data_IF_599983904488
#
_entry.id   IF_599983904488
#
_cell.length_a   1.000
_cell.length_b   1.000
_cell.length_c   1.000
_cell.angle_alpha   90.00
_cell.angle_beta   90.00
_cell.angle_gamma   90.00
#
_symmetry.space_group_name_H-M   'P 1'
#
loop_
_entity.id
_entity.type
_entity.pdbx_description
1 polymer ?
#
# COMPACT_ATOMS: atom_id res chain seq x y z
N UNK A 1 -62.31 -43.58 2.25
CA UNK A 1 -60.97 -43.68 2.53
C UNK A 1 -60.39 -42.93 0.61
N UNK A 2 -59.84 -41.87 1.46
CA UNK A 2 -59.04 -40.70 0.51
C UNK A 2 -57.93 -41.04 1.00
N UNK A 3 -56.94 -41.27 0.04
CA UNK A 3 -55.29 -41.57 -0.34
C UNK A 3 -54.52 -40.24 -0.37
N UNK A 4 -54.12 -39.30 0.19
CA UNK A 4 -52.87 -38.15 -0.36
C UNK A 4 -51.97 -38.75 -0.66
N UNK A 5 -51.50 -38.20 -1.84
CA UNK A 5 -50.56 -38.57 -2.56
C UNK A 5 -49.40 -36.86 -2.31
N UNK A 6 -48.21 -37.22 -1.25
CA UNK A 6 -46.93 -36.13 -1.33
C UNK A 6 -46.41 -36.44 -2.50
N UNK A 7 -45.96 -35.04 -3.04
CA UNK A 7 -44.66 -35.35 -3.92
C UNK A 7 -43.58 -33.73 -3.79
N UNK A 8 -42.73 -34.45 -3.34
CA UNK A 8 -41.52 -33.09 -2.90
C UNK A 8 -41.19 -32.48 -3.56
N UNK A 9 -40.95 -30.69 -3.95
CA UNK A 9 -40.44 -30.00 -4.16
C UNK A 9 -39.12 -29.98 -3.73
N UNK A 10 -38.07 -30.11 -4.56
CA UNK A 10 -36.91 -29.94 -4.42
C UNK A 10 -36.35 -28.44 -4.69
N UNK A 11 -36.34 -27.80 -3.52
CA UNK A 11 -35.69 -26.20 -3.58
C UNK A 11 -34.44 -26.35 -3.71
N UNK A 12 -33.66 -26.24 -5.16
CA UNK A 12 -32.25 -26.45 -5.39
C UNK A 12 -31.73 -24.98 -4.05
N UNK A 13 -30.83 -24.97 -3.56
CA UNK A 13 -30.01 -23.52 -2.99
C UNK A 13 -29.05 -23.29 -3.80
N UNK A 14 -29.55 -22.21 -4.50
CA UNK A 14 -28.64 -21.76 -5.17
C UNK A 14 -27.47 -20.81 -4.30
N UNK A 15 -25.96 -20.95 -3.89
CA UNK A 15 -25.74 -20.52 -3.23
C UNK A 15 -25.02 -19.32 -3.36
N UNK A 16 -25.79 -18.34 -3.71
CA UNK A 16 -25.19 -16.84 -3.72
C UNK A 16 -24.23 -16.78 -3.20
N UNK A 17 -22.80 -16.65 -4.04
CA UNK A 17 -21.41 -16.43 -3.45
C UNK A 17 -21.36 -14.79 -3.04
N UNK A 18 -21.97 -14.21 -1.87
CA UNK A 18 -21.69 -13.36 -1.78
C UNK A 18 -20.65 -13.03 -1.78
N UNK A 19 -19.87 -11.65 -2.93
CA UNK A 19 -18.60 -10.47 -3.40
C UNK A 19 -18.86 -10.00 -1.94
N UNK A 20 -17.84 -10.36 -0.92
CA UNK A 20 -17.13 -9.90 -0.03
C UNK A 20 -15.95 -9.19 -0.15
N UNK A 21 -16.34 -7.94 -0.62
CA UNK A 21 -15.30 -6.94 -0.67
C UNK A 21 -14.47 -7.22 0.60
N UNK A 22 -14.01 -8.39 0.85
CA UNK A 22 -12.81 -8.58 2.13
C UNK A 22 -11.77 -7.99 2.16
N UNK A 23 -11.33 -7.42 3.52
CA UNK A 23 -9.86 -6.82 3.00
C UNK A 23 -9.40 -7.10 4.68
N UNK A 24 -8.19 -6.51 5.07
CA UNK A 24 -7.61 -6.32 6.50
C UNK A 24 -6.81 -5.03 6.51
N UNK A 25 -6.68 -4.23 7.73
CA UNK A 25 -6.02 -2.78 7.10
C UNK A 25 -4.87 -3.08 8.06
N UNK A 26 -3.42 -3.04 8.04
CA UNK A 26 -2.16 -3.68 8.67
C UNK A 26 -1.66 -2.21 9.03
N UNK A 27 -2.41 -1.91 10.40
CA UNK A 27 -1.16 -0.31 10.83
C UNK A 27 -0.12 -0.33 11.11
N UNK A 28 0.54 0.58 10.55
CA UNK A 28 2.03 0.68 11.23
C UNK A 28 1.81 2.14 11.91
N UNK A 29 2.67 1.97 13.00
CA UNK A 29 2.11 2.92 14.05
C UNK A 29 3.38 4.41 13.69
N UNK A 30 4.29 4.08 12.67
CA UNK A 30 5.43 4.95 12.88
C UNK A 30 6.34 4.67 11.05
N UNK A 31 7.34 5.72 11.10
CA UNK A 31 8.43 5.50 10.68
C UNK A 31 9.24 4.29 11.38
N UNK A 32 9.95 3.17 10.42
CA UNK A 32 10.90 2.61 11.33
C UNK A 32 12.21 3.66 11.30
N UNK A 33 12.80 4.23 9.92
CA UNK A 33 13.31 5.41 9.49
C UNK A 33 13.22 6.36 8.55
N UNK A 34 13.75 7.10 8.20
CA UNK A 34 13.24 8.62 7.13
C UNK A 34 14.79 8.68 6.66
N UNK A 35 15.36 8.70 5.21
CA UNK A 35 16.98 8.43 4.48
C UNK A 35 16.88 8.01 3.33
N UNK A 36 17.69 8.64 2.81
CA UNK A 36 17.51 8.55 1.42
C UNK A 36 18.44 6.73 0.61
N UNK A 37 17.41 6.01 1.10
CA UNK A 37 17.96 4.68 1.03
C UNK A 37 16.72 3.91 0.06
N UNK A 38 16.85 3.47 -0.99
CA UNK A 38 15.68 2.62 -1.40
C UNK A 38 16.76 1.37 -2.16
N UNK A 39 16.41 0.44 -1.69
CA UNK A 39 17.08 -0.96 -1.93
C UNK A 39 16.89 -1.49 -3.13
N UNK A 40 15.57 -0.86 -3.94
CA UNK A 40 15.16 -1.40 -5.22
C UNK A 40 15.59 -0.83 -6.68
N UNK A 41 15.93 0.26 -5.95
CA UNK A 41 16.33 1.19 -7.36
C UNK A 41 17.75 1.77 -6.79
N UNK A 42 18.55 2.08 -5.95
CA UNK A 42 19.71 2.04 -5.65
C UNK A 42 20.44 1.57 -4.37
N UNK A 43 20.29 -0.08 -4.72
CA UNK A 43 21.11 -1.28 -4.07
C UNK A 43 22.78 -0.56 -4.14
N UNK A 44 22.98 -0.81 -2.73
CA UNK A 44 24.72 -0.08 -1.77
C UNK A 44 24.80 0.73 -2.08
N UNK A 45 23.79 1.86 -2.15
CA UNK A 45 24.00 3.16 -2.95
C UNK A 45 22.95 4.53 -2.24
N UNK A 46 23.29 5.92 -2.07
CA UNK A 46 22.50 6.44 -1.82
C UNK A 46 21.40 6.68 -2.55
N UNK A 47 20.05 6.71 -2.09
CA UNK A 47 19.13 7.45 -3.07
C UNK A 47 19.13 8.81 -3.65
N UNK A 48 18.58 9.25 -5.01
CA UNK A 48 18.25 10.14 -5.36
C UNK A 48 17.59 11.22 -4.40
N UNK A 49 16.76 10.62 -3.87
CA UNK A 49 15.33 11.89 -2.98
C UNK A 49 15.33 10.75 -1.59
N UNK A 50 14.81 11.26 -0.40
CA UNK A 50 14.34 11.09 0.84
C UNK A 50 13.14 9.94 1.01
N UNK A 51 13.10 8.87 1.40
CA UNK A 51 11.72 8.11 1.56
C UNK A 51 11.87 8.12 3.14
N UNK A 52 9.94 7.87 3.18
CA UNK A 52 9.52 7.87 4.96
C UNK A 52 9.36 6.11 4.72
N UNK A 53 10.04 5.30 5.87
CA UNK A 53 10.22 3.65 5.46
C UNK A 53 9.36 3.06 6.52
N UNK A 54 8.38 2.40 6.33
CA UNK A 54 7.40 1.89 7.04
C UNK A 54 8.08 0.09 7.16
N UNK A 55 7.53 -0.42 8.47
CA UNK A 55 7.50 -1.90 8.46
C UNK A 55 9.03 -2.28 9.67
N UNK A 56 9.77 -3.31 8.79
CA UNK A 56 10.69 -3.88 9.81
C UNK A 56 11.62 -3.16 10.09
N UNK A 57 12.77 -3.13 11.14
CA UNK A 57 14.04 -2.25 11.33
C UNK A 57 15.03 -3.09 10.45
N UNK A 58 15.30 -4.48 9.83
CA UNK A 58 16.36 -5.36 9.14
C UNK A 58 16.11 -3.76 7.66
N UNK A 59 15.80 -3.29 7.59
CA UNK A 59 15.94 -2.29 6.26
C UNK A 59 16.73 -1.74 6.40
N UNK A 60 17.90 -1.81 5.15
CA UNK A 60 19.21 -1.60 4.67
C UNK A 60 18.70 -1.10 3.70
N UNK A 61 20.23 -0.64 3.11
CA UNK A 61 20.88 -0.48 1.23
C UNK A 61 20.61 -1.62 0.77
N UNK A 62 20.87 -2.93 0.90
CA UNK A 62 20.95 -4.15 0.07
C UNK A 62 19.78 -4.79 0.64
N UNK A 63 18.79 -4.69 1.20
CA UNK A 63 17.76 -5.64 1.69
C UNK A 63 17.23 -6.48 0.90
N UNK A 64 16.95 -7.92 0.99
CA UNK A 64 16.23 -9.10 0.40
C UNK A 64 15.40 -9.21 1.27
N UNK A 65 14.59 -10.66 1.24
CA UNK A 65 13.83 -11.36 1.59
C UNK A 65 14.52 -12.21 2.78
N UNK A 66 15.82 -12.54 2.29
CA UNK A 66 16.48 -13.16 3.69
C UNK A 66 16.75 -12.17 4.44
N UNK A 67 17.29 -10.83 4.33
CA UNK A 67 17.45 -9.58 5.36
C UNK A 67 15.99 -9.00 5.92
N UNK A 68 14.72 -8.98 5.15
CA UNK A 68 14.10 -8.76 6.03
C UNK A 68 13.75 -9.82 7.55
N UNK A 69 14.21 -11.12 7.24
CA UNK A 69 13.90 -12.29 8.45
C UNK A 69 14.74 -12.17 9.40
N UNK A 70 15.72 -11.32 9.39
CA UNK A 70 17.01 -10.70 10.44
C UNK A 70 16.22 -9.79 11.56
N UNK A 71 15.21 -9.42 10.90
CA UNK A 71 13.91 -8.14 12.04
C UNK A 71 13.88 -8.77 12.86
N UNK A 72 14.55 -8.02 14.14
CA UNK A 72 13.79 -7.89 15.77
C UNK A 72 12.86 -7.64 16.01
N UNK A 73 12.42 -6.51 15.39
CA UNK A 73 10.86 -5.58 15.17
C UNK A 73 10.26 -5.14 14.00
N UNK A 74 9.42 -5.15 13.80
CA UNK A 74 8.05 -3.94 13.08
C UNK A 74 7.21 -3.18 13.41
N UNK A 75 7.26 -1.83 12.75
CA UNK A 75 6.32 -0.70 13.70
C UNK A 75 5.19 -1.22 12.72
N UNK A 76 4.98 -2.29 12.26
CA UNK A 76 3.57 -2.64 11.35
C UNK A 76 3.11 -4.03 12.29
N UNK A 77 1.17 -3.81 12.48
CA UNK A 77 1.00 -4.75 13.75
C UNK A 77 1.05 -6.36 13.41
N UNK A 78 0.83 -6.81 12.43
CA UNK A 78 1.11 -8.69 12.75
C UNK A 78 2.77 -9.14 12.55
N UNK A 79 2.63 -9.58 13.50
CA UNK A 79 4.33 -10.26 13.87
C UNK A 79 5.04 -11.25 12.75
N UNK A 80 3.98 -11.66 11.77
CA UNK A 80 4.36 -12.23 10.71
C UNK A 80 4.91 -11.58 9.12
N UNK A 81 4.67 -10.27 9.55
CA UNK A 81 4.89 -8.96 9.02
C UNK A 81 6.04 -8.96 9.21
N UNK A 82 7.19 -8.66 8.51
CA UNK A 82 8.73 -8.40 8.37
C UNK A 82 9.12 -7.42 6.83
N UNK A 83 7.86 -7.43 6.10
CA UNK A 83 8.24 -6.39 4.72
C UNK A 83 8.37 -4.88 5.31
N UNK A 84 8.93 -4.26 4.58
CA UNK A 84 8.88 -3.04 4.24
C UNK A 84 8.38 -1.96 2.91
N UNK A 85 8.00 -1.14 3.52
CA UNK A 85 6.55 -0.33 2.84
C UNK A 85 7.39 1.17 2.47
N UNK A 86 7.85 1.86 1.72
CA UNK A 86 8.20 3.21 1.77
C UNK A 86 7.37 3.95 0.49
N UNK A 87 7.74 5.41 0.58
CA UNK A 87 6.87 6.82 0.12
C UNK A 87 7.88 7.48 -0.11
N UNK A 88 8.04 8.79 -1.21
CA UNK A 88 8.81 10.15 -1.10
C UNK A 88 7.83 10.69 0.43
N UNK A 89 9.44 11.61 1.04
CA UNK A 89 9.32 12.09 2.11
C UNK A 89 8.41 13.41 1.46
N UNK A 90 7.35 13.92 2.42
CA UNK A 90 7.18 15.33 1.74
C UNK A 90 7.86 16.42 2.89
N UNK A 91 7.82 17.43 1.91
CA UNK A 91 8.54 18.63 2.63
C UNK A 91 7.91 19.93 2.53
N UNK A 92 7.57 21.21 3.80
CA UNK A 92 7.33 22.42 3.49
C UNK A 92 8.69 22.87 2.87
N UNK A 93 8.65 23.76 1.73
CA UNK A 93 9.44 24.98 0.94
C UNK A 93 9.12 26.22 1.64
N UNK A 94 10.00 26.72 2.43
CA UNK A 94 9.68 28.20 2.62
C UNK A 94 10.17 29.23 1.40
N UNK A 95 9.25 30.29 1.89
CA UNK A 95 9.86 31.66 0.72
C UNK A 95 11.08 31.60 0.77
N UNK A 96 11.91 31.68 1.55
CA UNK A 96 13.18 31.91 1.62
C UNK A 96 14.37 30.85 1.45
N UNK A 97 13.48 29.84 0.89
CA UNK A 97 14.47 28.61 -0.30
C UNK A 97 14.97 27.55 0.49
N UNK A 98 14.07 27.27 1.62
CA UNK A 98 14.66 26.48 2.91
C UNK A 98 13.52 25.22 2.89
N UNK A 99 14.04 23.93 3.27
CA UNK A 99 12.82 22.71 3.47
C UNK A 99 12.87 22.44 4.90
N UNK A 100 11.80 22.27 5.44
CA UNK A 100 11.24 21.76 6.74
C UNK A 100 10.24 20.40 6.12
N UNK A 101 11.17 19.27 6.61
CA UNK A 101 9.92 17.74 6.50
C UNK A 101 8.68 18.01 7.46
N UNK A 102 7.89 17.77 6.40
CA UNK A 102 6.33 17.55 6.79
C UNK A 102 6.70 16.22 7.86
N UNK A 103 5.61 16.63 9.03
CA UNK A 103 5.07 15.12 9.88
C UNK A 103 4.38 14.09 9.25
N UNK A 104 5.18 13.03 9.35
CA UNK A 104 3.90 12.03 9.19
C UNK A 104 2.89 11.68 10.35
N UNK A 105 1.85 11.60 10.33
CA UNK A 105 0.70 11.68 11.11
C UNK A 105 0.66 10.07 11.90
N UNK A 106 1.79 9.68 12.74
CA UNK A 106 1.70 8.07 12.84
C UNK A 106 2.40 7.29 11.64
N UNK A 107 2.34 6.20 11.00
CA UNK A 107 3.05 5.38 10.42
C UNK A 107 2.34 6.15 8.91
N UNK A 108 1.72 4.58 8.22
CA UNK A 108 0.83 4.30 7.22
C UNK A 108 -0.18 2.92 7.58
N UNK A 109 -1.16 3.47 6.86
CA UNK A 109 -1.97 2.27 7.20
C UNK A 109 -2.28 1.22 5.87
N UNK A 110 -1.58 0.43 5.65
CA UNK A 110 -1.92 -0.82 4.65
C UNK A 110 -2.61 -1.59 4.43
N UNK A 111 -3.18 -1.92 3.89
CA UNK A 111 -4.53 -2.26 2.89
C UNK A 111 -4.32 -3.90 2.31
N UNK A 112 -4.84 -5.02 2.56
CA UNK A 112 -4.49 -6.09 1.76
C UNK A 112 -6.13 -6.14 1.49
N UNK A 113 -5.86 -6.15 0.15
CA UNK A 113 -7.74 -6.05 0.11
C UNK A 113 -7.95 -7.15 -1.15
N UNK A 114 -8.86 -8.33 -0.58
CA UNK A 114 -9.48 -9.26 -1.44
C UNK A 114 -10.10 -9.08 -2.30
N UNK A 115 -9.82 -8.13 -3.02
CA UNK A 115 -10.08 -7.74 -4.94
C UNK A 115 -10.91 -8.58 -6.04
N UNK A 116 -11.65 -9.66 -6.12
CA UNK A 116 -11.41 -10.32 -7.19
C UNK A 116 -12.95 -10.49 -8.32
N UNK A 117 -12.13 -10.24 -9.05
CA UNK A 117 -13.37 -10.55 -10.55
C UNK A 117 -13.88 -11.31 -10.87
N UNK A 118 -15.49 -12.10 -10.82
CA UNK A 118 -15.78 -13.42 -11.08
C UNK A 118 -15.50 -13.08 -12.97
N UNK A 119 -15.41 -11.83 -13.57
CA UNK A 119 -15.32 -12.14 -15.16
C UNK A 119 -13.49 -11.93 -15.47
N UNK A 120 -13.00 -12.30 -14.42
CA UNK A 120 -11.37 -12.49 -14.89
C UNK A 120 -10.93 -13.79 -15.21
N UNK A 121 -10.67 -14.34 -15.87
CA UNK A 121 -10.03 -14.93 -16.83
C UNK A 121 -9.71 -16.47 -16.17
N UNK A 122 -8.68 -15.90 -14.88
CA UNK A 122 -8.13 -16.21 -13.90
C UNK A 122 -9.23 -16.89 -12.73
N UNK A 123 -10.53 -16.27 -12.43
CA UNK A 123 -10.78 -15.70 -11.31
C UNK A 123 -10.83 -17.22 -10.07
N UNK A 124 -11.13 -18.02 -10.89
CA UNK A 124 -10.93 -19.38 -10.05
C UNK A 124 -9.50 -19.88 -10.00
N UNK A 125 -8.70 -19.41 -9.93
CA UNK A 125 -7.40 -19.57 -9.29
C UNK A 125 -7.57 -18.56 -7.79
N UNK A 126 -7.99 -17.88 -8.03
CA UNK A 126 -8.01 -17.03 -6.80
C UNK A 126 -7.18 -16.26 -6.02
N UNK A 127 -6.74 -15.56 -4.75
CA UNK A 127 -5.89 -14.94 -4.85
C UNK A 127 -4.53 -15.05 -4.70
N UNK A 128 -3.61 -15.24 -4.76
CA UNK A 128 -2.16 -15.48 -3.95
C UNK A 128 -1.23 -14.65 -3.13
N UNK A 129 -0.82 -15.21 -1.98
CA UNK A 129 0.42 -14.45 -1.25
C UNK A 129 1.39 -14.01 -2.14
N UNK A 130 2.35 -13.09 -1.71
CA UNK A 130 3.94 -12.82 -2.41
C UNK A 130 4.63 -13.94 -2.13
N UNK A 131 5.30 -14.15 -2.98
CA UNK A 131 6.96 -15.35 -3.16
C UNK A 131 7.91 -14.90 -2.39
N UNK A 132 8.65 -15.82 -1.55
CA UNK A 132 10.11 -14.84 -1.31
C UNK A 132 10.61 -13.83 -2.52
N UNK A 133 11.65 -13.03 -2.15
CA UNK A 133 12.17 -12.09 -2.86
C UNK A 133 11.53 -11.31 -3.88
N UNK A 134 10.01 -11.46 -3.55
CA UNK A 134 9.65 -10.59 -4.65
C UNK A 134 9.40 -8.92 -3.91
N UNK A 135 9.48 -8.20 -5.27
CA UNK A 135 9.12 -6.63 -4.72
C UNK A 135 8.92 -6.22 -5.81
N UNK A 136 7.67 -5.12 -5.78
CA UNK A 136 7.28 -4.07 -7.00
C UNK A 136 7.50 -2.65 -7.04
N UNK A 137 7.22 -1.71 -7.68
CA UNK A 137 6.99 -0.29 -7.31
C UNK A 137 5.36 0.02 -7.93
N UNK A 138 4.73 0.92 -7.49
CA UNK A 138 4.06 1.45 -8.49
C UNK A 138 3.92 3.55 -8.06
N UNK A 139 3.53 4.05 -9.34
CA UNK A 139 3.82 5.39 -9.47
C UNK A 139 4.58 5.55 -10.01
N UNK A 140 5.26 7.14 -10.36
CA UNK A 140 6.61 7.23 -11.40
C UNK A 140 7.25 8.50 -10.97
N UNK A 141 8.53 8.17 -10.21
CA UNK A 141 9.03 9.29 -9.39
C UNK A 141 9.34 10.73 -10.41
N UNK A 142 9.16 10.85 -11.88
CA UNK A 142 9.45 11.31 -12.75
C UNK A 142 8.35 12.19 -13.35
N UNK A 143 7.12 11.69 -13.23
CA UNK A 143 5.88 12.88 -13.79
C UNK A 143 5.94 13.56 -12.78
N UNK A 144 5.54 14.94 -13.75
CA UNK A 144 5.06 15.95 -13.44
C UNK A 144 3.66 16.61 -14.05
N UNK A 145 2.95 15.75 -15.17
CA UNK A 145 1.68 15.75 -15.03
C UNK A 145 0.65 15.00 -15.71
N UNK A 146 -0.59 15.11 -15.22
CA UNK A 146 -1.66 13.76 -15.31
C UNK A 146 -2.00 13.81 -17.06
N UNK A 147 -1.59 12.39 -17.04
CA UNK A 147 -2.29 12.06 -18.48
C UNK A 147 -2.72 10.80 -18.54
N UNK A 148 -3.42 10.24 -17.33
CA UNK A 148 -4.47 9.56 -17.34
C UNK A 148 -4.22 8.42 -17.55
N UNK A 149 -2.75 7.50 -17.41
CA UNK A 149 -2.11 6.58 -17.14
C UNK A 149 -3.06 5.36 -15.75
N UNK A 150 -2.91 4.47 -15.81
CA UNK A 150 -3.49 3.46 -14.61
C UNK A 150 -2.26 3.66 -13.40
N UNK A 151 -1.28 3.84 -14.02
CA UNK A 151 0.03 4.33 -12.45
C UNK A 151 -0.48 5.98 -11.89
N UNK A 152 -0.72 6.93 -12.71
CA UNK A 152 -1.60 8.10 -12.07
C UNK A 152 -2.62 8.28 -11.63
N UNK A 153 -4.04 7.32 -11.89
CA UNK A 153 -5.28 7.04 -11.34
C UNK A 153 -4.66 6.15 -10.16
N UNK A 154 -3.53 5.59 -9.58
CA UNK A 154 -3.61 4.84 -8.70
C UNK A 154 -2.91 5.32 -7.79
N UNK A 155 -2.74 6.94 -7.49
CA UNK A 155 -2.09 7.75 -6.54
C UNK A 155 -3.23 8.63 -6.70
N UNK A 156 -3.89 9.39 -5.31
CA UNK A 156 -4.52 10.36 -5.11
C UNK A 156 -4.16 10.67 -3.82
N UNK A 157 -5.03 12.13 -3.53
CA UNK A 157 -4.47 13.10 -2.57
C UNK A 157 -5.74 13.59 -2.03
N UNK A 158 -5.83 13.68 -0.53
CA UNK A 158 -7.40 13.44 0.38
C UNK A 158 -6.89 14.61 0.95
N UNK A 159 -7.89 15.65 1.08
CA UNK A 159 -7.88 16.53 1.65
C UNK A 159 -8.72 16.74 3.36
N UNK A 160 -8.08 15.86 4.19
CA UNK A 160 -8.88 15.82 5.47
C UNK A 160 -9.22 16.55 6.21
N UNK A 161 -10.19 16.59 7.08
CA UNK A 161 -10.91 18.03 7.70
C UNK A 161 -11.88 18.77 6.54
N UNK A 162 -11.52 18.57 5.34
CA UNK A 162 -12.51 19.15 4.50
C UNK A 162 -13.51 17.95 3.51
N UNK A 163 -14.87 18.47 2.70
CA UNK A 163 -15.51 17.86 2.37
C UNK A 163 -15.11 18.05 0.65
N UNK A 164 -15.24 16.96 0.18
CA UNK A 164 -14.29 16.36 -1.70
C UNK A 164 -14.12 15.47 -1.78
N UNK A 165 -14.03 15.27 -3.36
CA UNK A 165 -13.48 14.12 -3.50
C UNK A 165 -12.14 13.73 -3.67
N UNK A 166 -11.42 12.51 -3.67
CA UNK A 166 -9.85 12.93 -3.79
C UNK A 166 -9.10 13.50 -4.83
N UNK A 167 -8.18 13.80 -5.13
CA UNK A 167 -7.50 14.41 -5.89
C UNK A 167 -6.33 13.59 -6.67
N UNK A 168 -5.85 14.09 -8.25
CA UNK A 168 -4.66 13.41 -8.56
C UNK A 168 -3.69 14.37 -8.54
N UNK A 169 -3.39 15.37 -7.88
CA UNK A 169 -2.29 16.26 -7.50
C UNK A 169 -2.51 17.11 -5.92
N UNK A 170 -1.67 17.70 -5.62
CA UNK A 170 -1.49 18.26 -4.24
C UNK A 170 -2.45 18.88 -4.12
N UNK A 171 -3.59 19.21 -3.10
CA UNK A 171 -4.33 19.77 -2.96
C UNK A 171 -4.20 21.42 -2.94
N UNK A 172 -4.60 22.44 -4.10
CA UNK A 172 -4.52 24.34 -3.70
C UNK A 172 -5.03 24.73 -2.25
N UNK A 173 -5.21 24.24 -1.13
CA UNK A 173 -6.30 24.81 -0.27
C UNK A 173 -5.24 23.69 1.17
N UNK A 174 -5.31 24.06 2.10
CA UNK A 174 -4.62 23.97 3.41
C UNK A 174 -5.88 22.73 3.46
N UNK A 175 -5.51 21.80 4.59
CA UNK A 175 -6.45 20.49 4.97
C UNK A 175 -5.76 20.32 6.57
N UNK A 176 -7.17 20.80 7.17
CA UNK A 176 -6.91 20.95 8.89
C UNK A 176 -6.65 19.35 9.27
N UNK A 177 -7.09 18.78 8.56
CA UNK A 177 -7.03 17.04 9.31
C UNK A 177 -6.10 16.27 8.93
N UNK A 178 -4.73 17.18 8.09
CA UNK A 178 -4.04 16.20 7.12
C UNK A 178 -4.16 15.92 5.92
N UNK A 179 -2.42 16.19 5.07
CA UNK A 179 -3.04 15.77 3.42
C UNK A 179 -2.42 13.93 3.87
N UNK A 180 -3.71 13.57 3.09
CA UNK A 180 -3.83 11.73 2.85
C UNK A 180 -2.95 11.60 1.77
N UNK A 181 -1.84 11.01 1.66
CA UNK A 181 -1.33 10.46 0.34
C UNK A 181 -2.02 9.22 0.03
N UNK A 182 -2.36 8.56 -1.03
CA UNK A 182 -2.98 7.17 -1.24
C UNK A 182 -2.42 6.56 -2.54
N UNK A 183 -2.04 5.89 -2.91
CA UNK A 183 -1.32 4.49 -4.03
C UNK A 183 -1.64 3.10 -3.78
N UNK A 184 -2.51 2.74 -4.80
CA UNK A 184 -2.55 1.25 -5.25
C UNK A 184 -1.44 0.67 -5.74
N UNK A 185 -1.11 -0.37 -5.29
CA UNK A 185 0.07 -0.94 -5.69
C UNK A 185 -0.52 -2.30 -7.06
N UNK A 186 0.14 -2.18 -8.08
CA UNK A 186 -0.76 -3.32 -9.54
C UNK A 186 -0.60 -4.47 -8.63
N UNK A 187 -1.68 -5.52 -8.84
CA UNK A 187 -1.72 -6.86 -8.60
C UNK A 187 -1.90 -8.10 -9.25
N UNK A 188 -1.47 -7.70 -10.74
CA UNK A 188 -1.71 -8.73 -11.66
C UNK A 188 0.06 -9.01 -11.93
N UNK A 189 0.02 -10.06 -11.84
CA UNK A 189 1.72 -10.87 -11.89
C UNK A 189 1.92 -11.74 -13.24
N UNK A 190 2.76 -11.16 -13.94
CA UNK A 190 3.49 -12.24 -15.18
C UNK A 190 3.04 -13.83 -15.03
N UNK A 191 3.21 -14.28 -14.06
CA UNK A 191 3.51 -15.35 -13.03
C UNK A 191 4.56 -16.32 -13.04
N UNK A 192 5.75 -15.12 -13.11
CA UNK A 192 7.38 -15.67 -13.74
C UNK A 192 8.32 -15.38 -12.81
N UNK A 193 8.02 -13.74 -12.93
CA UNK A 193 9.42 -12.66 -12.35
C UNK A 193 8.91 -12.23 -10.72
N UNK A 194 10.06 -12.30 -10.10
CA UNK A 194 9.94 -12.00 -8.78
C UNK A 194 10.09 -10.44 -8.48
N UNK A 195 10.98 -9.47 -9.92
CA UNK A 195 11.25 -8.42 -10.03
C UNK A 195 11.31 -8.25 -11.71
N UNK A 196 11.49 -7.65 -12.04
CA UNK A 196 12.13 -6.94 -13.38
C UNK A 196 13.55 -5.59 -13.52
N UNK A 197 13.94 -5.42 -14.63
CA UNK A 197 15.03 -4.59 -14.40
C UNK A 197 14.47 -3.23 -13.79
N UNK A 198 13.02 -2.80 -14.92
CA UNK A 198 12.36 -1.65 -14.09
C UNK A 198 11.84 -1.38 -12.76
N UNK A 199 11.67 -2.55 -12.05
CA UNK A 199 10.82 -2.92 -10.95
C UNK A 199 9.46 -2.81 -11.18
N UNK A 200 9.21 -3.04 -12.39
CA UNK A 200 7.76 -2.74 -12.42
C UNK A 200 6.77 -3.58 -13.53
N UNK A 201 7.72 -3.87 -14.80
CA UNK A 201 6.78 -4.56 -15.48
C UNK A 201 6.79 -6.17 -15.77
N UNK A 202 7.01 -6.66 -14.42
CA UNK A 202 6.63 -7.83 -13.79
C UNK A 202 5.44 -7.77 -13.46
N UNK A 203 4.62 -6.74 -13.72
CA UNK A 203 3.27 -6.34 -12.54
C UNK A 203 2.28 -5.78 -13.72
N UNK A 204 1.12 -5.62 -13.63
CA UNK A 204 0.40 -5.14 -14.10
C UNK A 204 -1.37 -4.99 -13.20
N UNK A 205 -1.86 -3.14 -13.49
CA UNK A 205 -3.20 -2.95 -13.12
C UNK A 205 -3.96 -4.25 -13.93
N UNK A 206 -5.28 -4.36 -12.65
CA UNK A 206 -6.48 -5.24 -13.70
C UNK A 206 -7.10 -4.16 -14.47
N UNK A 207 -7.99 -4.31 -14.78
CA UNK A 207 -9.01 -3.28 -15.81
C UNK A 207 -9.74 -2.15 -14.85
N UNK A 208 -9.90 -2.36 -14.08
CA UNK A 208 -10.56 -1.58 -12.62
C UNK A 208 -9.55 -1.02 -11.77
N UNK A 209 -8.24 -1.06 -11.86
CA UNK A 209 -7.48 -0.37 -11.06
C UNK A 209 -6.73 -1.24 -9.83
N UNK A 210 -7.75 -1.76 -8.54
CA UNK A 210 -7.96 -2.72 -7.88
C UNK A 210 -8.98 -3.66 -8.13
N UNK A 211 -9.84 -3.81 -8.93
CA UNK A 211 -10.33 -4.39 -8.85
C UNK A 211 -10.54 -5.09 -11.16
N UNK A 212 -11.50 -5.65 -11.17
CA UNK A 212 -11.44 -6.01 -12.71
C UNK A 212 -10.87 -6.91 -13.16
N UNK A 213 -10.62 -7.34 -14.32
CA UNK A 213 -9.99 -8.82 -14.99
C UNK A 213 -8.15 -8.17 -15.28
N UNK A 214 -7.38 -9.11 -14.81
CA UNK A 214 -5.69 -9.37 -14.87
C UNK A 214 -5.72 -9.35 -16.47
N UNK A 215 -5.04 -8.53 -17.21
CA UNK A 215 -4.35 -8.64 -18.65
C UNK A 215 -3.81 -10.04 -18.82
N UNK A 216 -3.84 -10.69 -19.91
CA UNK A 216 -3.20 -11.99 -20.61
C UNK A 216 -1.78 -12.31 -20.24
N UNK A 217 -1.13 -10.75 -20.05
CA UNK A 217 0.54 -10.97 -20.14
C UNK A 217 0.70 -11.29 -18.51
N UNK A 218 -0.47 -10.85 -17.80
CA UNK A 218 -0.37 -11.20 -16.24
C UNK A 218 -1.76 -11.75 -15.48
N UNK A 219 -1.12 -13.15 -15.89
CA UNK A 219 -2.69 -13.88 -15.65
C UNK A 219 -2.61 -14.13 -14.22
N UNK A 220 -1.68 -13.75 -13.39
CA UNK A 220 -1.57 -14.09 -11.64
C UNK A 220 -2.22 -13.29 -10.79
N UNK A 221 -3.03 -13.31 -9.72
CA UNK A 221 -3.69 -12.46 -8.92
C UNK A 221 -3.16 -12.24 -7.61
N UNK A 222 -2.15 -11.30 -6.99
CA UNK A 222 -1.82 -11.02 -5.74
C UNK A 222 -3.07 -10.47 -5.02
N UNK A 223 -2.84 -10.71 -3.87
CA UNK A 223 -3.74 -10.00 -2.83
C UNK A 223 -3.05 -8.22 -2.76
N UNK A 224 -4.64 -7.35 -3.17
CA UNK A 224 -3.83 -5.84 -3.92
C UNK A 224 -3.76 -5.10 -2.53
N UNK A 225 -2.47 -4.42 -2.36
CA UNK A 225 -1.74 -3.78 -1.23
C UNK A 225 -2.58 -1.91 -1.90
N UNK A 226 -3.15 -1.71 -0.51
CA UNK A 226 -3.10 0.25 -0.69
C UNK A 226 -2.43 0.55 0.51
N UNK A 227 -2.08 1.75 -0.01
CA UNK A 227 -1.44 2.23 1.01
C UNK A 227 -2.10 3.89 1.73
N UNK A 228 -2.26 3.97 2.86
CA UNK A 228 -2.49 5.88 3.17
C UNK A 228 -1.51 5.86 4.43
N UNK A 229 -1.05 7.37 3.73
CA UNK A 229 -0.10 7.83 4.60
C UNK A 229 -0.54 9.57 4.60
N UNK A 230 -0.07 9.73 6.11
CA UNK A 230 -1.22 11.33 6.12
C UNK A 230 -0.32 12.35 7.02
N UNK A 231 0.36 13.44 6.23
CA UNK A 231 1.07 14.06 6.63
C UNK A 231 0.53 15.34 7.67
N UNK A 232 1.31 15.87 8.52
CA UNK A 232 0.46 17.61 9.05
C UNK A 232 0.62 18.28 8.58
N UNK A 233 0.12 18.75 7.41
CA UNK A 233 0.47 19.88 6.77
C UNK A 233 -0.24 21.02 7.15
N UNK A 234 -1.56 20.99 7.79
CA UNK A 234 -1.97 21.85 8.87
C UNK A 234 -1.30 22.29 9.70
N UNK A 235 -0.10 21.97 10.13
CA UNK A 235 0.95 22.71 11.45
C UNK A 235 1.86 23.67 10.24
N UNK A 236 1.53 23.90 8.85
CA UNK A 236 2.57 25.10 8.09
C UNK A 236 1.26 26.08 7.55
N UNK A 237 -0.10 26.20 7.89
CA UNK A 237 -1.64 26.77 7.77
C UNK A 237 -0.79 28.12 7.48
N UNK A 238 -0.15 29.01 8.45
CA UNK A 238 0.05 30.06 8.33
C UNK A 238 1.19 30.53 7.81
N UNK A 239 2.09 29.81 7.24
CA UNK A 239 2.98 29.83 6.35
C UNK A 239 2.98 29.65 5.06
N UNK A 240 2.20 29.66 4.57
CA UNK A 240 1.91 29.03 3.20
C UNK A 240 1.82 30.83 2.53
N UNK A 241 2.79 31.09 1.29
CA UNK A 241 3.03 31.94 0.59
C UNK A 241 2.43 31.44 -1.12
N UNK A 242 2.26 33.25 -1.84
CA UNK A 242 1.94 33.05 -2.67
C UNK A 242 0.38 32.63 -2.77
N UNK A 243 -0.06 32.21 -4.30
CA UNK A 243 -1.00 31.07 -4.37
C UNK A 243 -1.62 30.43 -4.93
N UNK A 244 -0.62 29.29 -4.38
CA UNK A 244 -0.25 27.99 -4.66
C UNK A 244 -0.15 27.23 -3.03
N UNK A 245 -0.13 25.97 -2.89
CA UNK A 245 0.73 24.97 -1.83
C UNK A 245 1.92 25.06 -1.99
N UNK A 246 2.42 24.94 -0.57
CA UNK A 246 4.42 25.67 -0.29
C UNK A 246 4.92 24.13 -0.54
N UNK A 247 4.21 22.78 -0.65
CA UNK A 247 4.92 21.25 -0.21
C UNK A 247 4.92 21.03 -1.50
N UNK A 248 6.40 19.87 -1.07
CA UNK A 248 6.52 19.34 -2.42
C UNK A 248 7.49 17.93 -1.72
N UNK A 249 7.59 16.91 -2.27
CA UNK A 249 7.86 15.82 -2.51
C UNK A 249 9.27 15.60 -2.73
N UNK A 250 9.78 14.61 -1.80
CA UNK A 250 11.29 14.77 -1.67
C UNK A 250 12.12 14.37 -3.49
N UNK A 251 11.12 13.93 -4.47
CA UNK A 251 11.71 14.19 -5.76
C UNK A 251 11.90 15.61 -6.31
N UNK A 252 11.66 16.36 -5.61
CA UNK A 252 11.09 17.80 -6.17
C UNK A 252 10.05 17.91 -7.00
N UNK A 253 9.18 17.32 -6.83
CA UNK A 253 8.05 17.33 -7.50
C UNK A 253 7.22 18.17 -6.39
N UNK A 254 6.31 19.38 -6.94
CA UNK A 254 5.39 20.59 -6.09
C UNK A 254 4.01 20.68 -6.89
N UNK A 255 3.55 18.78 -7.08
CA UNK A 255 2.41 18.44 -8.00
C UNK A 255 1.82 17.75 -7.52
N UNK A 256 2.56 16.63 -7.16
CA UNK A 256 1.78 15.37 -6.67
C UNK A 256 2.22 13.96 -7.92
N UNK A 257 2.13 14.39 -8.97
CA UNK A 257 2.30 13.66 -10.08
C UNK A 257 3.57 12.47 -9.66
N UNK A 258 4.68 12.66 -9.39
CA UNK A 258 5.96 12.49 -8.89
C UNK A 258 5.66 11.24 -8.11
N UNK A 259 4.62 11.03 -7.10
CA UNK A 259 4.29 10.75 -6.02
C UNK A 259 4.52 8.62 -6.65
N UNK A 260 5.33 8.07 -5.41
CA UNK A 260 5.30 6.70 -5.90
C UNK A 260 5.09 5.85 -4.93
N UNK A 261 5.29 4.42 -4.60
CA UNK A 261 4.98 3.43 -3.52
C UNK A 261 6.40 2.25 -3.70
N UNK A 262 6.99 1.61 -2.69
CA UNK A 262 7.76 0.65 -3.21
C UNK A 262 7.38 -0.19 -1.93
N UNK A 263 7.34 -1.41 -2.28
CA UNK A 263 7.03 -2.90 -1.98
C UNK A 263 8.20 -3.74 -1.48
N UNK A 264 8.71 -4.23 -0.49
CA UNK A 264 10.16 -5.62 -0.28
C UNK A 264 8.81 -6.68 0.88
N UNK A 265 8.86 -7.32 -0.07
CA UNK A 265 8.09 -8.94 0.73
C UNK A 265 8.91 -9.50 1.71
N UNK A 266 8.59 -9.44 3.32
CA UNK A 266 9.10 -9.79 4.11
C UNK A 266 7.86 -10.86 4.97
N UNK A 267 6.80 -11.18 4.26
CA UNK A 267 5.45 -11.77 4.79
C UNK A 267 5.84 -13.49 5.65
N UNK A 268 5.89 -14.06 6.16
CA UNK A 268 5.66 -15.33 6.46
C UNK A 268 4.31 -15.48 5.49
N UNK A 269 4.95 -16.48 4.52
CA UNK A 269 3.83 -16.63 3.37
C UNK A 269 2.59 -18.01 3.59
N UNK A 270 2.65 -18.88 4.19
CA UNK A 270 2.32 -19.53 4.71
C UNK A 270 1.38 -18.98 6.12
N UNK A 271 1.18 -18.42 6.38
CA UNK A 271 0.48 -16.97 7.34
C UNK A 271 -0.46 -15.99 6.20
N UNK A 272 0.40 -15.55 5.40
CA UNK A 272 -0.36 -14.57 4.36
C UNK A 272 -1.53 -15.62 3.44
N UNK A 273 -1.05 -16.72 3.02
CA UNK A 273 -1.58 -17.57 1.96
C UNK A 273 -3.33 -17.95 3.00
N UNK A 274 -3.03 -17.55 4.36
CA UNK A 274 -3.99 -18.15 5.47
C UNK A 274 -5.02 -16.91 5.39
N UNK A 275 -4.55 -15.75 5.91
CA UNK A 275 -5.25 -14.68 5.79
C UNK A 275 -5.73 -14.11 4.68
N UNK A 276 -5.61 -14.68 3.04
CA UNK A 276 -6.19 -14.20 2.26
C UNK A 276 -7.04 -14.56 2.11
N UNK A 277 -7.76 -16.54 2.64
CA UNK A 277 -8.82 -17.09 2.90
C UNK A 277 -9.51 -16.54 4.22
N UNK A 278 -8.57 -16.89 5.21
CA UNK A 278 -9.63 -16.40 6.47
C UNK A 278 -9.77 -15.10 6.79
N UNK A 279 -9.23 -13.99 6.56
CA UNK A 279 -9.48 -12.36 6.74
C UNK A 279 -10.79 -12.17 5.98
N UNK A 280 -12.27 -12.70 6.18
CA UNK A 280 -12.65 -12.27 5.16
C UNK A 280 -13.59 -11.12 5.38
N UNK A 281 -13.81 -10.17 6.75
CA UNK A 281 -14.54 -9.82 7.26
C UNK A 281 -14.68 -8.48 6.94
N UNK A 282 -15.63 -7.99 6.61
CA UNK A 282 -15.85 -6.19 5.65
C UNK A 282 -15.33 -5.39 6.67
N UNK A 283 -15.61 -5.21 8.32
CA UNK A 283 -15.15 -4.24 8.69
C UNK A 283 -13.29 -3.63 8.68
N UNK A 284 -12.63 -4.70 8.01
CA UNK A 284 -11.33 -4.77 8.11
C UNK A 284 -10.23 -4.49 9.19
N UNK A 285 -11.24 -5.11 10.34
CA UNK A 285 -10.21 -4.44 11.53
C UNK A 285 -9.25 -6.11 11.82
N UNK A 286 -8.09 -5.88 12.21
CA UNK A 286 -6.82 -6.97 11.73
C UNK A 286 -6.49 -7.72 12.60
N UNK A 287 -7.57 -7.51 14.48
CA UNK A 287 -7.76 -8.05 15.46
C UNK A 287 -8.98 -9.28 14.67
N UNK A 288 -9.79 -8.64 14.49
CA UNK A 288 -10.67 -10.05 14.15
C UNK A 288 -10.65 -11.20 13.04
N UNK A 289 -9.09 -11.13 12.57
CA UNK A 289 -8.72 -11.57 11.83
C UNK A 289 -7.65 -12.78 13.01
N UNK A 290 -7.57 -14.31 13.17
CA UNK A 290 -7.04 -14.99 13.94
C UNK A 290 -6.16 -15.78 12.70
N UNK A 291 -5.86 -15.42 11.56
CA UNK A 291 -4.66 -15.94 10.94
C UNK A 291 -3.09 -15.30 11.49
N UNK A 292 -3.11 -13.73 12.37
CA UNK A 292 -2.23 -12.96 12.72
C UNK A 292 -2.05 -13.15 14.66
N UNK A 293 -0.38 -13.13 15.00
CA UNK A 293 -0.58 -13.11 16.05
C UNK A 293 -0.29 -11.38 15.87
N UNK A 294 -0.50 -10.27 17.31
CA UNK A 294 -0.20 -8.73 17.04
C UNK A 294 0.59 -8.43 18.31
N UNK A 295 1.58 -7.47 17.85
CA UNK A 295 2.25 -6.71 18.10
C UNK A 295 1.60 -5.79 19.21
N UNK A 296 1.86 -5.38 20.27
CA UNK A 296 1.51 -4.59 21.06
C UNK A 296 1.37 -2.90 20.36
N UNK A 297 0.76 -1.80 20.76
CA UNK A 297 1.09 -0.44 19.80
C UNK A 297 2.26 -0.12 20.39
N UNK A 298 2.92 -0.26 21.87
CA UNK A 298 4.18 0.22 22.59
C UNK A 298 5.47 -0.70 21.82
N UNK A 299 5.65 -1.92 21.40
CA UNK A 299 6.41 -2.56 20.53
C UNK A 299 6.70 -2.27 19.29
N UNK A 300 5.17 -2.01 18.56
CA UNK A 300 5.54 -0.95 17.09
C UNK A 300 6.28 0.86 16.99
N UNK A 301 5.78 1.19 17.99
CA UNK A 301 6.10 2.41 18.30
C UNK A 301 7.75 2.47 19.10
N UNK A 302 8.19 1.61 19.53
CA UNK A 302 9.75 1.30 20.14
C UNK A 302 10.45 0.77 18.81
N UNK A 303 10.06 -0.09 18.11
CA UNK A 303 10.65 -0.37 16.59
C UNK A 303 11.68 0.56 16.43
N UNK A 304 12.74 0.48 16.04
CA UNK A 304 13.67 1.84 15.39
C UNK A 304 14.91 0.34 14.43
N UNK A 305 15.58 0.73 13.30
CA UNK A 305 16.87 0.81 12.83
C UNK A 305 17.68 1.20 13.82
N UNK A 306 18.44 -0.17 14.28
CA UNK A 306 19.95 0.08 15.15
C UNK A 306 20.46 0.90 13.86
N UNK A 307 21.01 2.42 14.99
CA UNK A 307 22.13 2.80 14.55
C UNK A 307 23.41 2.11 14.91
N UNK A 308 24.23 2.03 13.65
CA UNK A 308 25.41 1.54 13.21
C UNK A 308 26.56 2.84 13.57
#
# INVERSE_FOLDING_TARGET
MLRDSYMKTLVGFATLVVQTDAFWRLPCSSPVVVQRADPIMYPDAVSDHTHTIMGSNAFNFTMDYAETQTATCSTCKAVQDLSNYWVPNLYYHAENGSFASVQQVGGALIYYLQRTDPNDPNAAEGLIPFPKDFRMLAGDPDNRNFTDKPEQRAVSFVCLGTEGPATYELPSRNCPGGLRTQIIMPSCWDGQNLDSPDHKSHMAYPSGLDNGACPTSHPKRFITIFYEVTWSVDDFKDMWYGDKQPFVFSTGDPTGYGYHADFVNGWDIPTLAKAIKECTAASGVIEECGAFQLRSDDDMKACKVARG
#
